data_IF_320740056476
#
_entry.id   IF_320740056476
#
_cell.length_a   1.000
_cell.length_b   1.000
_cell.length_c   1.000
_cell.angle_alpha   90.00
_cell.angle_beta   90.00
_cell.angle_gamma   90.00
#
_symmetry.space_group_name_H-M   'P 1'
#
loop_
_entity.id
_entity.type
_entity.pdbx_description
1 polymer ?
#
# COMPACT_ATOMS: atom_id res chain seq x y z
N UNK A 1 -10.95 -0.83 5.86
CA UNK A 1 -10.29 -0.33 4.02
C UNK A 1 -9.21 -1.62 4.27
N UNK A 2 -8.26 -1.39 2.51
CA UNK A 2 -7.48 -1.93 2.35
C UNK A 2 -6.39 -0.92 1.83
N UNK A 3 -4.73 -1.22 2.48
CA UNK A 3 -4.01 -0.48 2.32
C UNK A 3 -2.66 -1.58 1.10
N UNK A 4 -2.20 -1.23 0.25
CA UNK A 4 -1.16 -1.76 -0.20
C UNK A 4 -0.57 -0.93 -1.20
N UNK A 5 0.70 -1.79 -1.63
CA UNK A 5 1.57 -0.70 -2.85
C UNK A 5 0.70 -1.07 -4.34
N UNK A 6 0.69 -0.04 -4.99
CA UNK A 6 -0.31 0.05 -6.68
C UNK A 6 0.84 -1.12 -7.20
N UNK A 7 0.20 -2.07 -8.00
CA UNK A 7 1.12 -2.91 -8.86
C UNK A 7 0.74 -2.98 -10.57
N UNK A 8 -0.80 -2.64 -11.13
CA UNK A 8 -1.15 -2.71 -12.06
C UNK A 8 -2.51 -1.87 -12.22
N UNK A 9 -3.29 -1.44 -13.10
CA UNK A 9 -4.45 -1.15 -12.88
C UNK A 9 -4.92 -1.39 -14.50
N UNK A 10 -5.48 -2.24 -14.79
CA UNK A 10 -5.73 -3.14 -16.13
C UNK A 10 -7.69 -2.31 -16.38
N UNK A 11 -7.42 -1.25 -17.68
CA UNK A 11 -8.95 -0.55 -17.68
C UNK A 11 -9.73 -1.70 -18.40
N UNK A 12 -9.12 -2.37 -19.27
CA UNK A 12 -10.24 -3.09 -20.07
C UNK A 12 -10.95 -3.66 -19.59
N UNK A 13 -10.36 -5.27 -18.25
CA UNK A 13 -11.06 -5.74 -17.15
C UNK A 13 -11.23 -4.89 -16.18
N UNK A 14 -11.36 -3.59 -16.00
CA UNK A 14 -11.81 -2.58 -14.85
C UNK A 14 -11.22 -3.37 -13.56
N UNK A 15 -10.10 -3.73 -13.30
CA UNK A 15 -9.60 -4.41 -11.91
C UNK A 15 -8.26 -3.30 -11.91
N UNK A 16 -7.94 -3.29 -10.02
CA UNK A 16 -6.87 -2.66 -10.08
C UNK A 16 -6.35 -3.47 -8.87
N UNK A 17 -4.56 -4.20 -9.41
CA UNK A 17 -3.91 -5.10 -7.93
C UNK A 17 -3.26 -4.22 -7.14
N UNK A 18 -3.12 -4.89 -6.40
CA UNK A 18 -1.95 -4.14 -5.26
C UNK A 18 -1.64 -5.47 -4.59
N UNK A 19 -0.01 -5.03 -4.22
CA UNK A 19 0.69 -6.18 -3.38
C UNK A 19 0.86 -5.73 -2.03
N UNK A 20 1.43 -6.52 -1.03
CA UNK A 20 1.42 -6.43 0.04
C UNK A 20 0.25 -5.56 1.09
N UNK A 21 -0.91 -6.27 0.59
CA UNK A 21 -2.31 -5.61 1.41
C UNK A 21 -2.52 -5.53 2.86
N UNK A 22 -2.87 -4.97 3.43
CA UNK A 22 -3.10 -5.31 4.69
C UNK A 22 -4.82 -4.61 5.00
N UNK A 23 -5.03 -5.67 6.03
CA UNK A 23 -6.77 -5.19 6.10
C UNK A 23 -6.94 -4.21 7.19
N UNK A 24 -7.49 -3.34 7.21
CA UNK A 24 -8.47 -2.56 7.99
C UNK A 24 -9.69 -2.49 8.96
N UNK A 25 -10.30 -3.78 8.00
CA UNK A 25 -11.45 -4.23 8.32
C UNK A 25 -12.85 -2.93 8.46
N UNK A 26 -13.85 -3.12 8.69
CA UNK A 26 -14.77 -2.31 8.21
C UNK A 26 -14.94 -0.92 9.17
N UNK A 27 -14.17 -0.67 10.11
CA UNK A 27 -13.66 0.98 10.92
C UNK A 27 -15.37 1.17 10.92
N UNK A 28 -16.45 0.77 11.34
CA UNK A 28 -17.55 1.67 11.79
C UNK A 28 -18.40 1.70 10.53
N UNK A 29 -17.86 1.06 9.18
CA UNK A 29 -19.01 1.12 8.03
C UNK A 29 -19.80 0.64 7.97
N UNK A 30 -20.44 -0.24 9.16
CA UNK A 30 -21.20 -1.14 9.07
C UNK A 30 -22.42 -0.88 9.78
N UNK A 31 -23.71 -1.01 9.95
CA UNK A 31 -25.13 -0.55 10.56
C UNK A 31 -25.14 -1.37 11.47
N UNK A 32 -24.39 -2.45 12.20
CA UNK A 32 -24.36 -3.50 12.64
C UNK A 32 -23.14 -3.70 13.65
N UNK A 33 -22.86 -3.60 14.87
CA UNK A 33 -21.69 -3.71 15.56
C UNK A 33 -20.99 -5.34 15.31
N UNK A 34 -22.50 -6.19 15.07
CA UNK A 34 -22.23 -7.96 14.62
C UNK A 34 -20.98 -8.34 13.40
N UNK A 35 -21.49 -6.82 12.34
CA UNK A 35 -21.06 -7.36 10.89
C UNK A 35 -20.05 -6.11 11.08
N UNK A 36 -19.26 -5.83 12.13
CA UNK A 36 -17.81 -5.66 12.04
C UNK A 36 -16.84 -6.21 12.11
N UNK A 37 -15.71 -5.85 11.50
CA UNK A 37 -14.59 -6.65 11.04
C UNK A 37 -13.31 -6.26 11.37
N UNK A 38 -12.99 -6.14 12.19
CA UNK A 38 -11.42 -5.60 13.27
C UNK A 38 -10.40 -5.83 12.36
N UNK A 39 -9.66 -5.15 11.88
CA UNK A 39 -8.75 -5.01 11.53
C UNK A 39 -7.41 -5.92 11.45
N UNK A 40 -6.92 -6.56 10.82
CA UNK A 40 -5.75 -7.65 10.67
C UNK A 40 -4.12 -7.43 10.66
N UNK A 41 -3.95 -7.81 11.19
CA UNK A 41 -1.83 -8.09 11.05
C UNK A 41 -1.52 -9.01 9.73
N UNK A 42 -2.66 -10.26 9.35
CA UNK A 42 -1.96 -10.87 8.19
C UNK A 42 -1.78 -9.59 6.87
N UNK A 43 -0.79 -9.64 6.21
CA UNK A 43 -0.50 -9.18 4.56
C UNK A 43 -0.41 -10.28 3.94
N UNK A 44 -1.51 -10.03 2.93
CA UNK A 44 -1.93 -10.99 1.34
C UNK A 44 -0.68 -10.13 0.58
N UNK A 45 -0.11 -11.41 -0.17
CA UNK A 45 1.19 -11.06 -1.04
C UNK A 45 0.23 -10.40 -2.29
N UNK A 46 -1.20 -10.35 -2.69
CA UNK A 46 -1.53 -10.06 -3.89
C UNK A 46 -3.19 -10.56 -3.73
N UNK A 47 -3.73 -8.74 -3.97
CA UNK A 47 -5.07 -8.83 -3.95
C UNK A 47 -5.54 -8.41 -5.67
N UNK A 48 -6.31 -8.59 -5.89
CA UNK A 48 -6.64 -7.79 -7.39
C UNK A 48 -8.50 -7.46 -6.59
N UNK A 49 -8.80 -6.17 -6.67
CA UNK A 49 -9.85 -5.78 -6.66
C UNK A 49 -10.81 -5.65 -8.40
N UNK A 50 -11.72 -6.03 -7.76
CA UNK A 50 -12.85 -5.28 -9.62
C UNK A 50 -13.02 -4.16 -9.06
N UNK A 51 -13.05 -3.24 -10.35
CA UNK A 51 -13.29 -1.75 -10.12
C UNK A 51 -15.14 -1.40 -9.36
N UNK A 52 -16.07 -2.18 -10.18
CA UNK A 52 -17.27 -2.16 -9.32
C UNK A 52 -17.47 -2.03 -8.02
N UNK A 53 -16.18 -3.22 -7.21
CA UNK A 53 -16.00 -3.23 -5.86
C UNK A 53 -15.58 -1.86 -5.11
N UNK A 54 -14.84 -1.78 -5.99
CA UNK A 54 -13.83 -0.17 -5.25
C UNK A 54 -14.94 0.59 -4.96
N UNK A 55 -15.03 1.11 -3.94
CA UNK A 55 -16.08 2.69 -3.52
C UNK A 55 -14.58 3.72 -3.70
N UNK A 56 -13.70 4.00 -3.65
CA UNK A 56 -12.85 4.92 -3.06
C UNK A 56 -11.63 4.35 -3.54
N UNK A 57 -10.75 4.95 -4.11
CA UNK A 57 -8.71 5.14 -3.99
C UNK A 57 -8.07 5.95 -3.24
N UNK A 58 -7.11 5.93 -2.98
CA UNK A 58 -6.30 6.68 -2.54
C UNK A 58 -5.45 6.62 -2.38
N UNK A 59 -4.30 7.44 -2.86
CA UNK A 59 -2.99 7.44 -2.92
C UNK A 59 -2.18 7.90 -1.46
N UNK A 60 -1.92 6.93 -0.52
CA UNK A 60 -1.23 7.47 0.97
C UNK A 60 0.05 8.63 0.66
N UNK A 61 0.32 9.58 1.21
CA UNK A 61 1.58 10.04 0.94
C UNK A 61 2.60 9.33 1.96
N UNK A 62 3.58 8.57 1.77
CA UNK A 62 4.46 7.65 2.47
C UNK A 62 5.41 8.14 3.28
N UNK A 63 5.36 8.38 4.57
CA UNK A 63 6.24 9.22 5.63
C UNK A 63 7.51 8.60 4.97
N UNK A 64 7.95 8.13 4.36
CA UNK A 64 9.17 6.97 4.41
C UNK A 64 9.50 6.76 2.97
N UNK A 65 9.28 7.55 1.90
CA UNK A 65 10.95 7.26 0.82
C UNK A 65 11.39 8.39 1.22
N UNK A 66 12.46 7.59 2.26
CA UNK A 66 13.54 8.69 2.13
C UNK A 66 14.34 7.86 1.24
N UNK A 67 14.29 8.66 0.26
CA UNK A 67 15.15 8.54 -0.97
C UNK A 67 16.38 7.77 -0.45
N UNK A 68 16.85 6.90 -1.45
CA UNK A 68 18.17 6.22 -1.09
C UNK A 68 19.09 7.17 -1.19
N UNK A 69 19.02 7.86 -0.13
CA UNK A 69 20.69 8.58 0.04
C UNK A 69 21.73 7.82 0.07
N UNK A 70 22.35 7.97 -1.39
CA UNK A 70 23.44 7.26 -1.44
C UNK A 70 24.44 7.01 -0.29
N UNK A 71 25.04 5.52 -0.24
CA UNK A 71 25.65 5.65 0.89
C UNK A 71 26.96 6.83 1.48
N UNK A 72 26.73 7.30 2.50
CA UNK A 72 27.78 8.61 2.20
C UNK A 72 29.12 7.93 2.10
N UNK A 73 29.74 8.11 0.93
CA UNK A 73 31.21 7.49 0.55
C UNK A 73 31.95 8.10 1.46
N UNK A 74 32.61 7.73 2.49
CA UNK A 74 33.82 7.89 2.96
C UNK A 74 34.56 8.88 2.77
N UNK A 75 34.80 9.79 2.93
CA UNK A 75 36.41 10.86 2.39
C UNK A 75 37.26 10.44 2.55
N UNK A 76 37.55 9.66 1.61
CA UNK A 76 39.05 8.96 1.66
C UNK A 76 40.27 10.00 1.37
N UNK A 77 41.02 9.82 2.09
CA UNK A 77 41.56 10.96 2.35
C UNK A 77 43.29 10.32 1.25
N UNK A 78 43.35 9.62 0.38
CA UNK A 78 44.01 9.32 -0.99
C UNK A 78 43.61 9.75 -1.88
N UNK A 79 42.59 10.92 -2.39
CA UNK A 79 42.60 11.71 -3.26
C UNK A 79 43.13 13.01 -3.24
N UNK A 80 45.22 12.71 -3.40
CA UNK A 80 45.88 13.79 -3.18
C UNK A 80 46.05 14.60 -4.98
N UNK A 81 45.59 16.05 -4.46
CA UNK A 81 45.65 16.67 -6.08
C UNK A 81 46.58 17.48 -6.15
#
# INVERSE_FOLDING_TARGET
SYVGVLHEINSDESTVSLENVKSFGTEGRKSRPEEEIAPSDQVYEYIIFRGSDVKDLRIEDHPGIKENKAPAVPEDPAIVG
#
